data_IF_261189217585
#
_entry.id   IF_261189217585
#
_cell.length_a   1.000
_cell.length_b   1.000
_cell.length_c   1.000
_cell.angle_alpha   90.00
_cell.angle_beta   90.00
_cell.angle_gamma   90.00
#
_symmetry.space_group_name_H-M   'P 1'
#
loop_
_entity.id
_entity.type
_entity.pdbx_description
1 polymer ?
#
# COMPACT_ATOMS: atom_id res chain seq x y z
N UNK A 1 -10.67 -24.49 -2.86
CA UNK A 1 -10.28 -23.66 -2.29
C UNK A 1 -11.33 -22.69 -2.02
N UNK A 2 -11.56 -22.14 -0.74
CA UNK A 2 -12.26 -21.32 -0.49
C UNK A 2 -11.89 -19.88 -0.37
N UNK A 3 -12.31 -19.30 -1.62
CA UNK A 3 -11.42 -18.10 -1.96
C UNK A 3 -12.23 -16.30 -1.38
N UNK A 4 -13.45 -16.96 -0.48
CA UNK A 4 -13.85 -15.72 0.13
C UNK A 4 -13.74 -16.14 1.93
N UNK A 5 -12.95 -16.81 2.10
CA UNK A 5 -12.48 -16.95 3.33
C UNK A 5 -11.19 -16.00 3.16
N UNK A 6 -10.48 -16.67 2.43
CA UNK A 6 -9.05 -16.14 2.34
C UNK A 6 -8.98 -14.94 1.81
N UNK A 7 -10.59 -14.16 1.06
CA UNK A 7 -10.38 -13.03 0.77
C UNK A 7 -10.50 -11.96 2.30
N UNK A 8 -11.37 -12.68 2.90
CA UNK A 8 -12.17 -11.74 4.60
C UNK A 8 -10.59 -12.05 5.30
N UNK A 9 -10.02 -13.05 5.04
CA UNK A 9 -8.31 -12.74 6.11
C UNK A 9 -7.76 -11.88 5.46
N UNK A 10 -7.58 -11.27 4.09
CA UNK A 10 -6.68 -10.56 3.93
C UNK A 10 -6.83 -9.02 3.63
N UNK A 11 -8.67 -8.94 3.66
CA UNK A 11 -9.39 -7.35 3.65
C UNK A 11 -8.63 -6.56 4.61
N UNK A 12 -8.41 -5.37 4.17
CA UNK A 12 -7.56 -4.88 5.30
C UNK A 12 -7.93 -3.19 4.57
N UNK A 13 -7.95 -2.24 5.77
CA UNK A 13 -8.00 -0.75 6.01
C UNK A 13 -6.19 -0.15 4.92
N UNK A 14 -6.99 1.07 4.02
CA UNK A 14 -5.47 1.57 3.88
C UNK A 14 -4.35 1.86 4.51
N UNK A 15 -4.79 2.33 5.63
CA UNK A 15 -4.07 2.46 6.77
C UNK A 15 -3.05 1.24 7.49
N UNK A 16 -3.77 -0.25 7.46
CA UNK A 16 -3.43 -1.30 7.54
C UNK A 16 -2.69 -1.81 6.44
N UNK A 17 -3.07 -1.30 5.62
CA UNK A 17 -1.89 -2.03 4.37
C UNK A 17 -0.48 -1.27 4.23
N UNK A 18 -1.03 0.21 4.56
CA UNK A 18 0.62 1.04 4.00
C UNK A 18 1.52 0.33 5.18
N UNK A 19 1.45 -0.27 6.35
CA UNK A 19 2.03 0.08 7.87
C UNK A 19 2.69 -1.59 7.06
N UNK A 20 2.82 -2.61 6.49
CA UNK A 20 3.70 -3.31 5.80
C UNK A 20 4.92 -2.48 5.07
N UNK A 21 5.32 -1.31 4.78
CA UNK A 21 5.90 -0.34 4.18
C UNK A 21 6.93 -0.37 4.81
N UNK A 22 8.05 -0.21 4.85
CA UNK A 22 9.68 -0.12 5.00
C UNK A 22 10.20 0.60 4.75
N UNK A 23 10.87 1.50 5.76
CA UNK A 23 12.31 2.19 4.91
C UNK A 23 13.24 1.93 3.95
N UNK A 24 13.61 2.03 2.62
CA UNK A 24 14.14 1.44 1.50
C UNK A 24 13.52 0.35 0.70
N UNK A 25 12.41 0.63 0.84
CA UNK A 25 11.18 -0.32 -0.25
C UNK A 25 11.16 0.71 -1.42
N UNK A 26 11.08 -0.93 -2.54
CA UNK A 26 10.12 -0.22 -3.78
C UNK A 26 8.40 -0.23 -3.71
N UNK A 27 7.76 0.76 -3.89
CA UNK A 27 6.55 0.54 -4.22
C UNK A 27 6.12 1.49 -5.44
N UNK A 28 5.91 0.20 -6.33
CA UNK A 28 4.95 0.14 -7.68
C UNK A 28 4.01 0.69 -7.64
N UNK A 29 3.63 1.59 -8.28
CA UNK A 29 1.83 1.68 -8.46
C UNK A 29 1.64 1.35 -9.68
N UNK A 30 -0.20 0.77 -9.93
CA UNK A 30 -0.52 0.72 -11.34
C UNK A 30 -0.47 2.32 -12.22
N UNK A 31 -0.65 2.60 -13.28
CA UNK A 31 -0.55 3.49 -13.87
C UNK A 31 -2.23 4.13 -14.47
N UNK A 32 -2.19 5.58 -14.72
CA UNK A 32 -3.52 5.94 -14.80
C UNK A 32 -4.96 5.15 -14.00
N UNK A 33 -5.54 4.90 -14.86
CA UNK A 33 -7.12 4.16 -14.06
C UNK A 33 -6.91 3.29 -12.95
N UNK A 34 -5.51 2.52 -12.95
CA UNK A 34 -4.88 1.45 -11.92
C UNK A 34 -4.03 2.27 -10.97
N UNK A 35 -4.13 3.68 -10.96
CA UNK A 35 -3.30 3.93 -9.23
C UNK A 35 -4.08 3.93 -8.28
N UNK A 36 -3.72 3.18 -7.24
CA UNK A 36 -4.24 3.05 -5.97
C UNK A 36 -4.56 4.43 -4.83
N UNK A 37 -5.24 5.37 -5.49
CA UNK A 37 -5.39 6.74 -4.90
C UNK A 37 -5.33 6.73 -3.09
N UNK A 38 -6.39 5.58 -2.67
CA UNK A 38 -6.36 5.55 -1.34
C UNK A 38 -4.88 4.86 -0.40
N UNK A 39 -4.58 4.37 -1.41
CA UNK A 39 -3.32 3.76 -0.66
C UNK A 39 -2.21 4.61 -0.70
N UNK A 40 -1.60 5.40 -1.76
CA UNK A 40 -0.94 6.62 -1.84
C UNK A 40 -1.29 7.76 -1.22
N UNK A 41 -2.54 7.84 -0.35
CA UNK A 41 -2.83 9.13 0.56
C UNK A 41 -2.52 8.59 1.92
N UNK A 42 -2.88 7.16 2.22
CA UNK A 42 -2.69 6.66 3.60
C UNK A 42 -1.05 6.50 3.76
N UNK A 43 -0.22 6.35 2.58
CA UNK A 43 1.35 6.12 2.35
C UNK A 43 2.06 7.51 2.94
N UNK A 44 1.33 8.68 2.52
CA UNK A 44 1.47 10.23 2.28
C UNK A 44 1.46 11.07 3.64
N UNK A 45 0.72 9.90 4.36
CA UNK A 45 0.98 10.48 5.90
C UNK A 45 1.65 9.64 6.69
N UNK A 46 2.36 8.81 6.13
CA UNK A 46 4.13 7.98 6.69
C UNK A 46 4.90 9.20 6.56
N UNK A 47 4.44 9.80 5.78
CA UNK A 47 6.33 10.65 5.57
C UNK A 47 7.13 11.26 6.61
N UNK A 48 8.16 10.95 6.73
CA UNK A 48 9.04 11.40 8.31
C UNK A 48 9.40 9.76 9.07
N UNK A 49 8.12 9.00 9.03
CA UNK A 49 8.12 7.88 9.27
C UNK A 49 9.28 6.84 8.41
N UNK A 50 8.86 6.89 7.47
CA UNK A 50 9.89 6.11 6.66
C UNK A 50 11.38 6.97 5.96
N UNK A 51 12.21 6.49 5.33
CA UNK A 51 13.49 6.69 5.14
C UNK A 51 13.50 5.84 4.01
N UNK A 52 13.72 6.97 2.89
CA UNK A 52 14.44 6.01 1.21
C UNK A 52 13.55 5.18 0.99
N UNK A 53 12.36 5.43 0.79
CA UNK A 53 11.40 4.52 0.26
C UNK A 53 11.33 5.65 -1.55
N UNK A 54 10.97 4.50 -2.13
CA UNK A 54 11.04 4.83 -3.73
C UNK A 54 9.50 4.37 -4.34
N UNK A 55 8.86 5.70 -4.70
CA UNK A 55 7.55 5.37 -5.43
C UNK A 55 7.57 5.51 -6.91
N UNK A 56 7.40 4.68 -7.62
CA UNK A 56 7.19 4.08 -9.10
C UNK A 56 5.64 3.73 -9.48
N UNK A 57 5.54 4.66 -10.65
CA UNK A 57 4.13 3.91 -11.63
C UNK A 57 4.54 3.71 -12.84
#
# INVERSE_FOLDING_TARGET
>A
MDYFSEYRRKLKTPEEAVQLIKSGDWVDYGMNHNMPELIDEALSRRVGELKDVKVRG
#
